data_IF_385972043871
#
_entry.id   IF_385972043871
#
_cell.length_a   1.000
_cell.length_b   1.000
_cell.length_c   1.000
_cell.angle_alpha   90.00
_cell.angle_beta   90.00
_cell.angle_gamma   90.00
#
_symmetry.space_group_name_H-M   'P 1'
#
loop_
_entity.id
_entity.type
_entity.pdbx_description
1 polymer ?
#
# COMPACT_ATOMS: atom_id res chain seq x y z
N UNK A 1 -8.58 6.20 33.43
CA UNK A 1 -9.47 6.46 31.93
C UNK A 1 -10.68 6.46 32.90
N UNK A 2 -11.70 5.23 33.22
CA UNK A 2 -12.78 5.17 33.83
C UNK A 2 -13.36 6.57 34.85
N UNK A 3 -12.21 6.42 35.66
CA UNK A 3 -12.27 7.30 36.46
C UNK A 3 -12.53 9.23 36.61
N UNK A 4 -11.94 9.32 35.32
CA UNK A 4 -12.14 10.72 34.39
C UNK A 4 -13.34 10.95 33.69
N UNK A 5 -13.59 9.38 32.71
CA UNK A 5 -15.61 9.65 32.15
C UNK A 5 -16.39 10.01 33.62
N UNK A 6 -16.24 9.10 34.16
CA UNK A 6 -17.27 9.22 35.62
C UNK A 6 -17.32 10.38 36.13
N UNK A 7 -15.98 11.07 36.50
CA UNK A 7 -15.70 12.36 37.01
C UNK A 7 -16.77 13.59 36.01
N UNK A 8 -16.35 13.55 34.76
CA UNK A 8 -17.02 14.05 33.66
C UNK A 8 -18.37 14.48 33.69
N UNK A 9 -18.61 12.92 33.66
CA UNK A 9 -20.40 12.84 33.70
C UNK A 9 -21.29 12.72 34.82
N UNK A 10 -20.24 13.08 35.69
CA UNK A 10 -21.04 13.89 37.30
C UNK A 10 -21.51 12.22 38.24
N UNK A 11 -21.18 11.39 37.64
CA UNK A 11 -21.31 10.06 38.24
C UNK A 11 -20.14 9.51 38.78
N UNK A 12 -20.93 8.42 40.15
CA UNK A 12 -19.99 7.97 41.03
C UNK A 12 -18.70 6.53 40.10
N UNK A 13 -17.95 6.52 40.40
CA UNK A 13 -17.14 5.54 39.86
C UNK A 13 -17.71 3.78 40.35
N UNK A 14 -18.14 3.58 39.28
CA UNK A 14 -18.64 2.09 39.17
C UNK A 14 -17.94 1.33 40.29
N UNK A 15 -18.14 0.74 41.02
CA UNK A 15 -17.37 -0.61 42.01
C UNK A 15 -17.16 -1.30 40.45
N UNK A 16 -15.60 -1.29 40.16
CA UNK A 16 -15.34 -2.03 39.46
C UNK A 16 -15.17 -3.88 39.97
N UNK A 17 -16.31 -4.35 40.32
CA UNK A 17 -15.84 -5.49 40.56
C UNK A 17 -14.63 -6.32 39.52
N UNK A 18 -13.94 -7.14 40.58
CA UNK A 18 -13.12 -7.77 39.93
C UNK A 18 -13.79 -7.92 38.98
N UNK A 19 -12.99 -8.19 37.70
CA UNK A 19 -13.56 -8.65 36.20
C UNK A 19 -13.53 -10.34 36.44
N UNK A 20 -14.42 -11.17 37.40
CA UNK A 20 -14.27 -12.54 37.28
C UNK A 20 -13.86 -13.11 35.94
N UNK A 21 -12.35 -13.82 36.10
CA UNK A 21 -11.43 -13.77 34.56
C UNK A 21 -12.70 -13.84 33.56
N UNK A 22 -11.91 -13.67 32.07
CA UNK A 22 -12.98 -14.18 30.95
C UNK A 22 -12.74 -15.70 31.18
N UNK A 23 -14.56 -16.12 31.63
CA UNK A 23 -14.13 -17.36 31.02
C UNK A 23 -14.10 -17.83 29.47
N UNK A 24 -12.92 -18.39 29.15
CA UNK A 24 -12.52 -18.81 27.75
C UNK A 24 -12.96 -20.06 27.71
N UNK A 25 -13.65 -20.63 26.96
CA UNK A 25 -14.40 -21.83 26.74
C UNK A 25 -12.58 -22.81 26.92
N UNK A 26 -13.04 -23.77 27.83
CA UNK A 26 -11.64 -24.87 27.62
C UNK A 26 -11.41 -25.25 26.39
N UNK A 27 -12.50 -25.70 25.24
CA UNK A 27 -12.28 -26.13 23.66
C UNK A 27 -11.17 -24.66 23.11
N UNK A 28 -11.46 -23.66 23.42
CA UNK A 28 -10.50 -22.20 22.90
C UNK A 28 -8.81 -22.42 23.62
N UNK A 29 -9.13 -22.61 25.43
CA UNK A 29 -7.49 -22.73 25.44
C UNK A 29 -6.48 -23.59 24.84
N UNK A 30 -5.37 -22.77 24.84
CA UNK A 30 -4.34 -23.67 23.92
C UNK A 30 -3.76 -24.34 25.14
N UNK A 31 -3.95 -25.93 24.41
CA UNK A 31 -3.37 -27.01 25.00
C UNK A 31 -2.02 -27.21 24.87
N UNK A 32 -1.00 -27.01 24.41
CA UNK A 32 0.52 -26.36 23.69
C UNK A 32 1.34 -24.95 24.33
N UNK A 33 1.83 -25.24 24.75
CA UNK A 33 3.23 -24.24 25.08
C UNK A 33 3.40 -23.40 23.66
N UNK A 34 3.63 -22.32 23.86
CA UNK A 34 3.48 -21.48 22.55
C UNK A 34 4.49 -21.31 22.24
N UNK A 35 5.61 -21.13 20.86
CA UNK A 35 7.00 -20.94 20.66
C UNK A 35 7.35 -22.01 21.32
N UNK A 36 7.35 -23.53 20.45
CA UNK A 36 7.75 -24.50 20.72
C UNK A 36 9.38 -24.62 19.89
N UNK A 37 9.79 -23.74 19.21
CA UNK A 37 10.86 -23.97 18.50
C UNK A 37 12.00 -23.71 18.69
N UNK A 38 13.00 -24.42 18.89
CA UNK A 38 14.62 -24.27 19.51
C UNK A 38 15.28 -23.02 19.74
N UNK A 39 14.25 -22.33 18.61
CA UNK A 39 15.18 -20.77 18.60
C UNK A 39 14.63 -20.29 19.46
N UNK A 40 13.36 -20.39 20.31
CA UNK A 40 12.84 -19.22 21.30
C UNK A 40 13.39 -19.58 22.69
N UNK A 41 14.10 -20.68 22.74
CA UNK A 41 15.23 -21.76 23.83
C UNK A 41 16.65 -20.99 23.98
N UNK A 42 17.09 -20.50 22.76
CA UNK A 42 18.51 -20.20 22.48
C UNK A 42 18.86 -18.90 22.22
N UNK A 43 17.65 -18.20 22.18
CA UNK A 43 18.27 -16.69 22.00
C UNK A 43 17.14 -15.60 23.19
N UNK A 44 18.06 -14.96 23.85
CA UNK A 44 17.42 -14.62 25.20
C UNK A 44 17.95 -13.13 25.19
N UNK A 45 18.87 -13.35 25.06
CA UNK A 45 19.57 -11.77 24.84
C UNK A 45 19.31 -10.94 23.77
N UNK A 46 18.98 -9.43 24.01
CA UNK A 46 19.45 -8.59 22.98
C UNK A 46 20.15 -8.97 22.29
N UNK A 47 21.52 -9.07 22.36
CA UNK A 47 22.65 -9.28 21.91
C UNK A 47 22.94 -10.57 20.79
N UNK A 48 21.95 -11.75 21.36
CA UNK A 48 22.10 -13.23 20.65
C UNK A 48 21.49 -13.23 19.69
N UNK A 49 19.68 -12.12 20.22
CA UNK A 49 19.03 -12.09 19.18
C UNK A 49 19.22 -11.12 17.65
N UNK A 50 20.30 -9.88 18.03
CA UNK A 50 20.73 -9.25 16.69
C UNK A 50 21.71 -10.07 16.44
N UNK A 51 22.74 -10.84 16.55
CA UNK A 51 23.67 -11.95 16.25
C UNK A 51 22.47 -12.75 15.01
N UNK A 52 21.83 -13.31 16.03
CA UNK A 52 21.28 -14.03 14.76
C UNK A 52 20.16 -13.15 13.99
N UNK A 53 19.79 -12.63 14.52
CA UNK A 53 18.69 -11.72 13.25
C UNK A 53 19.83 -11.09 11.67
N UNK A 54 21.74 -10.84 12.58
CA UNK A 54 22.33 -10.79 11.08
C UNK A 54 23.03 -12.15 10.59
N UNK A 55 22.92 -12.67 11.03
CA UNK A 55 23.21 -14.01 10.25
C UNK A 55 22.21 -14.78 10.12
N UNK A 56 21.05 -14.19 9.55
CA UNK A 56 20.01 -14.61 8.87
C UNK A 56 20.65 -13.84 7.82
N UNK A 57 20.22 -12.53 8.15
CA UNK A 57 20.14 -11.26 6.83
C UNK A 57 21.86 -11.68 5.90
N UNK A 58 22.59 -12.28 6.04
CA UNK A 58 23.82 -12.70 5.56
C UNK A 58 23.75 -13.40 4.80
N UNK A 59 22.35 -14.96 4.73
CA UNK A 59 22.34 -15.27 3.73
C UNK A 59 21.32 -15.27 2.43
N UNK A 60 20.79 -13.98 2.64
CA UNK A 60 19.71 -13.27 1.70
C UNK A 60 20.42 -11.76 0.61
N UNK A 61 19.77 -11.14 0.16
CA UNK A 61 20.14 -10.00 -0.38
C UNK A 61 20.04 -8.76 0.50
N UNK A 62 20.80 -8.11 0.51
CA UNK A 62 20.53 -7.02 1.49
C UNK A 62 21.08 -5.52 0.53
N UNK A 63 20.24 -4.67 0.71
CA UNK A 63 21.23 -3.11 0.06
C UNK A 63 22.27 -2.91 0.85
N UNK A 64 23.02 -3.40 1.67
CA UNK A 64 24.39 -3.45 2.34
C UNK A 64 25.25 -3.66 1.52
N UNK A 65 25.05 -4.79 0.56
CA UNK A 65 26.07 -5.14 -0.29
C UNK A 65 25.49 -5.78 -1.48
N UNK A 66 24.30 -5.55 -1.45
CA UNK A 66 23.86 -6.06 -3.16
C UNK A 66 22.65 -4.73 -3.35
N UNK A 67 22.59 -4.52 -5.14
CA UNK A 67 21.41 -4.00 -5.25
C UNK A 67 19.97 -4.70 -5.88
N UNK A 68 18.77 -4.50 -5.25
CA UNK A 68 17.38 -5.05 -5.46
C UNK A 68 16.94 -4.57 -6.21
N UNK A 69 16.78 -5.32 -7.46
CA UNK A 69 16.02 -4.53 -8.69
C UNK A 69 14.56 -4.30 -8.31
N UNK A 70 13.74 -5.18 -7.57
CA UNK A 70 12.47 -5.10 -7.28
C UNK A 70 12.12 -5.61 -6.10
N UNK A 71 10.63 -4.93 -5.55
CA UNK A 71 10.58 -5.19 -4.34
C UNK A 71 10.06 -4.21 -3.14
N UNK A 72 9.59 -4.31 -2.33
CA UNK A 72 9.02 -3.42 -1.57
C UNK A 72 9.11 -2.07 -1.43
N UNK A 73 8.42 -2.03 -2.50
CA UNK A 73 7.97 -0.37 -2.91
C UNK A 73 8.92 0.35 -2.96
N UNK A 74 10.14 0.40 -3.06
CA UNK A 74 11.37 1.04 -3.41
C UNK A 74 11.81 1.47 -1.44
N UNK A 75 10.78 1.28 -0.72
CA UNK A 75 11.13 1.85 0.85
C UNK A 75 12.54 1.79 1.00
N UNK A 76 13.15 0.90 0.59
CA UNK A 76 15.06 0.71 0.95
C UNK A 76 15.76 2.04 0.80
N UNK A 77 15.53 2.56 -0.55
CA UNK A 77 15.91 3.41 -0.81
C UNK A 77 15.73 4.75 -0.13
N UNK A 78 15.22 5.04 1.17
CA UNK A 78 14.86 6.14 2.00
C UNK A 78 16.16 6.04 2.31
N UNK A 79 16.28 7.59 2.72
CA UNK A 79 17.33 7.86 3.47
C UNK A 79 16.89 8.11 4.98
N UNK A 80 17.87 7.14 6.13
CA UNK A 80 17.54 7.22 7.07
C UNK A 80 16.91 8.41 7.94
N UNK A 81 17.93 9.39 7.83
CA UNK A 81 17.08 10.76 8.32
C UNK A 81 16.05 10.78 7.32
N UNK A 82 15.43 10.61 6.33
CA UNK A 82 13.97 10.97 5.81
C UNK A 82 12.68 10.59 6.97
N UNK A 83 13.47 9.65 7.60
CA UNK A 83 12.59 8.67 8.39
C UNK A 83 12.61 9.10 9.51
N UNK A 84 13.55 9.73 9.99
CA UNK A 84 13.56 10.28 11.90
C UNK A 84 12.47 11.35 12.23
N UNK A 85 11.73 11.40 11.39
CA UNK A 85 10.65 12.45 11.47
C UNK A 85 9.84 11.45 12.43
N UNK A 86 9.29 10.42 11.59
CA UNK A 86 8.38 9.70 12.04
C UNK A 86 8.24 9.35 13.29
N UNK A 87 9.53 9.25 14.32
CA UNK A 87 10.01 9.21 15.50
C UNK A 87 9.99 10.21 16.18
N UNK A 88 9.67 11.06 16.20
CA UNK A 88 9.26 12.52 17.04
C UNK A 88 7.63 12.39 17.53
N UNK A 89 7.62 12.50 18.83
CA UNK A 89 6.45 12.55 19.63
C UNK A 89 5.40 13.85 18.98
N UNK A 90 5.72 15.04 17.98
CA UNK A 90 5.26 15.90 17.86
C UNK A 90 4.95 15.13 16.15
N UNK A 91 5.27 14.42 15.70
CA UNK A 91 4.67 13.32 14.58
C UNK A 91 3.91 12.38 14.90
N UNK A 92 4.64 11.23 15.72
CA UNK A 92 3.86 9.96 16.41
C UNK A 92 2.89 10.11 16.78
N UNK A 93 2.86 10.94 17.84
CA UNK A 93 2.07 11.14 19.21
C UNK A 93 0.41 12.05 18.84
N UNK A 94 0.48 12.13 17.79
CA UNK A 94 -0.63 13.14 17.83
C UNK A 94 -1.92 11.96 17.46
N UNK A 95 -3.47 12.17 17.83
CA UNK A 95 -4.40 11.27 16.98
C UNK A 95 -4.87 11.23 15.99
N UNK A 96 -5.32 10.39 15.44
CA UNK A 96 -5.74 10.75 13.90
C UNK A 96 -6.93 11.52 13.70
N UNK A 97 -7.74 11.59 14.77
CA UNK A 97 -9.06 12.15 15.05
C UNK A 97 -9.08 13.60 15.68
N UNK A 98 -7.88 13.78 15.90
CA UNK A 98 -7.26 15.34 16.45
C UNK A 98 -8.30 16.09 15.67
N UNK A 99 -8.90 17.47 16.56
CA UNK A 99 -9.32 18.58 15.89
C UNK A 99 -8.50 18.95 14.96
N UNK A 100 -8.66 19.87 13.63
CA UNK A 100 -8.15 20.34 12.70
C UNK A 100 -7.15 21.44 13.54
N UNK A 101 -7.59 21.81 14.33
CA UNK A 101 -6.31 23.28 14.69
C UNK A 101 -5.60 23.03 15.62
N UNK A 102 -5.57 21.71 16.10
CA UNK A 102 -4.26 21.06 16.64
C UNK A 102 -3.67 19.92 15.63
N UNK A 103 -3.73 20.36 14.30
CA UNK A 103 -2.79 19.54 13.40
C UNK A 103 -2.42 20.51 12.41
N UNK A 104 -2.25 21.82 12.57
CA UNK A 104 -2.16 22.60 11.32
C UNK A 104 -0.95 22.13 10.72
N UNK A 105 -0.12 22.01 11.17
CA UNK A 105 1.22 21.86 11.04
C UNK A 105 1.33 20.37 9.44
N UNK A 106 0.74 19.41 9.96
CA UNK A 106 0.13 18.40 9.08
C UNK A 106 -0.29 18.89 8.13
N UNK A 107 -1.40 19.53 8.21
CA UNK A 107 -2.41 20.08 7.02
C UNK A 107 -1.57 21.00 6.26
N UNK A 108 -0.35 21.74 6.43
CA UNK A 108 0.66 22.37 5.75
C UNK A 108 1.59 21.43 5.07
N UNK A 109 1.84 20.63 5.66
CA UNK A 109 2.90 19.56 4.83
C UNK A 109 1.84 18.90 3.99
N UNK A 110 0.72 18.22 3.67
CA UNK A 110 -0.04 17.45 3.14
C UNK A 110 -0.31 18.42 2.04
N UNK A 111 -0.72 20.08 2.57
CA UNK A 111 -1.45 20.99 1.20
C UNK A 111 -0.25 21.06 0.29
N UNK A 112 1.17 21.33 0.74
CA UNK A 112 2.50 21.42 0.34
C UNK A 112 2.61 20.43 -0.74
N UNK A 113 2.79 19.36 -0.40
CA UNK A 113 2.91 17.81 -1.27
C UNK A 113 2.10 18.26 -2.41
N UNK A 114 0.54 18.12 -1.80
CA UNK A 114 -0.50 17.81 -2.76
C UNK A 114 -0.17 18.93 -4.01
N UNK A 115 -0.06 20.54 -3.85
CA UNK A 115 0.44 21.57 -4.74
C UNK A 115 1.62 20.96 -5.56
N UNK A 116 2.79 20.87 -4.94
CA UNK A 116 4.18 20.29 -5.57
C UNK A 116 3.91 19.03 -6.75
N UNK A 117 3.25 18.12 -6.04
CA UNK A 117 2.77 16.85 -7.02
C UNK A 117 1.82 17.13 -8.26
N UNK A 118 0.71 18.18 -7.92
CA UNK A 118 -0.12 18.77 -9.29
C UNK A 118 0.67 19.48 -10.14
N UNK A 119 1.73 20.37 -9.70
CA UNK A 119 2.87 21.08 -10.66
C UNK A 119 3.75 19.93 -11.88
N UNK A 120 4.19 19.21 -10.97
CA UNK A 120 5.17 17.77 -11.44
C UNK A 120 4.40 17.37 -12.32
N UNK A 121 2.92 16.87 -11.92
CA UNK A 121 2.75 15.87 -12.87
C UNK A 121 1.38 16.27 -13.85
N UNK A 122 1.32 18.05 -13.76
CA UNK A 122 0.35 18.30 -14.51
C UNK A 122 -1.17 17.86 -13.97
N UNK A 123 -1.61 16.97 -12.82
CA UNK A 123 -3.06 16.90 -12.57
C UNK A 123 -3.51 18.03 -11.99
N UNK A 124 -4.97 18.33 -12.27
CA UNK A 124 -5.59 19.02 -11.79
C UNK A 124 -6.08 19.13 -10.12
N UNK A 125 -5.76 17.87 -10.04
CA UNK A 125 -6.00 17.44 -8.15
C UNK A 125 -5.06 16.34 -7.30
N UNK A 126 -4.48 16.30 -6.35
CA UNK A 126 -3.91 14.96 -6.10
C UNK A 126 -4.12 14.79 -4.77
N UNK A 127 -4.21 13.42 -4.05
CA UNK A 127 -5.05 12.99 -3.12
C UNK A 127 -3.56 12.12 -2.48
N UNK A 128 -3.42 12.30 -1.18
CA UNK A 128 -2.69 11.56 -0.28
C UNK A 128 -3.14 10.39 0.48
N UNK A 129 -4.45 10.31 0.39
CA UNK A 129 -5.07 9.61 1.34
C UNK A 129 -4.57 7.59 1.33
N UNK A 130 -4.46 7.68 -0.40
CA UNK A 130 -3.72 6.03 -0.29
C UNK A 130 -2.46 5.39 0.63
N UNK A 131 -2.70 5.10 1.21
CA UNK A 131 -1.46 4.70 2.06
C UNK A 131 -0.63 3.19 1.84
N UNK A 132 -0.69 3.01 0.29
CA UNK A 132 0.04 1.97 -0.40
C UNK A 132 -0.04 1.83 -1.86
N UNK A 133 0.83 1.61 -2.64
CA UNK A 133 1.04 1.59 -4.34
C UNK A 133 -0.86 0.63 -4.71
N UNK A 134 -0.63 -0.19 -4.31
CA UNK A 134 -2.02 -1.00 -4.39
C UNK A 134 -3.61 -0.32 -4.25
N UNK A 135 -3.18 0.43 -3.09
CA UNK A 135 -4.83 1.20 -2.84
C UNK A 135 -4.93 2.54 -3.50
N UNK A 136 -3.42 3.29 -3.86
CA UNK A 136 -3.37 3.95 -5.25
C UNK A 136 -3.83 3.62 -6.44
N UNK A 137 -3.83 2.29 -7.07
CA UNK A 137 -4.26 1.44 -7.90
C UNK A 137 -5.45 1.29 -8.23
N UNK A 138 -6.20 1.20 -6.99
CA UNK A 138 -7.67 0.74 -6.99
C UNK A 138 -8.10 2.10 -6.56
N UNK A 139 -7.48 2.80 -6.32
CA UNK A 139 -8.34 4.35 -6.27
C UNK A 139 -8.30 5.07 -6.85
N UNK A 140 -7.29 4.89 -8.02
CA UNK A 140 -7.63 5.74 -9.48
C UNK A 140 -8.64 4.88 -10.63
N UNK A 141 -8.47 3.45 -10.63
CA UNK A 141 -9.43 2.71 -11.23
C UNK A 141 -10.57 3.26 -10.81
N UNK A 142 -11.21 3.34 -9.31
CA UNK A 142 -12.31 3.71 -8.81
C UNK A 142 -12.67 5.20 -9.52
N UNK A 143 -11.47 6.17 -9.25
CA UNK A 143 -12.28 7.47 -10.09
C UNK A 143 -12.21 7.07 -11.76
N UNK A 144 -11.76 6.27 -12.67
CA UNK A 144 -12.13 6.16 -13.49
C UNK A 144 -13.22 5.79 -14.07
N UNK A 145 -13.91 4.23 -13.17
CA UNK A 145 -14.73 4.15 -12.99
C UNK A 145 -15.79 4.73 -12.67
N UNK A 146 -16.39 5.61 -11.79
CA UNK A 146 -17.33 6.73 -11.30
C UNK A 146 -17.39 7.68 -12.20
N UNK A 147 -16.17 7.90 -12.82
CA UNK A 147 -15.97 9.06 -13.91
C UNK A 147 -16.97 8.61 -15.38
N UNK A 148 -16.73 7.73 -15.46
CA UNK A 148 -17.46 7.17 -16.64
C UNK A 148 -18.97 6.62 -16.69
N UNK A 149 -19.35 6.17 -15.69
CA UNK A 149 -20.42 5.91 -14.98
C UNK A 149 -21.71 7.34 -15.11
N UNK A 150 -20.97 8.66 -14.86
CA UNK A 150 -21.12 10.23 -14.15
C UNK A 150 -21.53 10.24 -16.15
N UNK A 151 -21.06 9.94 -17.17
CA UNK A 151 -20.49 10.44 -18.49
C UNK A 151 -21.75 9.17 -19.32
N UNK A 152 -22.17 8.72 -18.56
CA UNK A 152 -23.46 7.55 -19.08
C UNK A 152 -22.76 6.49 -20.07
N UNK A 153 -21.43 6.27 -19.08
CA UNK A 153 -20.39 5.37 -19.82
C UNK A 153 -20.51 3.79 -19.17
N UNK A 154 -21.01 3.55 -18.07
CA UNK A 154 -21.16 2.57 -17.34
C UNK A 154 -20.85 1.02 -18.13
N UNK A 155 -21.44 1.04 -19.59
CA UNK A 155 -20.84 -0.78 -20.11
C UNK A 155 -19.28 -0.72 -20.07
N UNK A 156 -18.36 0.69 -19.97
CA UNK A 156 -16.88 0.32 -19.70
C UNK A 156 -16.25 -0.23 -18.19
N UNK A 157 -15.99 -1.53 -19.00
CA UNK A 157 -15.65 -2.27 -17.70
C UNK A 157 -14.08 -3.28 -18.20
N UNK A 158 -13.88 -3.05 -19.56
CA UNK A 158 -12.15 -3.81 -19.62
C UNK A 158 -10.77 -2.52 -19.47
N UNK A 159 -10.19 -3.40 -19.20
CA UNK A 159 -8.58 -2.61 -18.58
C UNK A 159 -7.97 -3.21 -19.43
N UNK A 160 -6.99 -3.10 -20.26
CA UNK A 160 -6.05 -3.75 -21.02
C UNK A 160 -4.86 -3.92 -20.08
N UNK A 161 -4.00 -4.91 -19.68
CA UNK A 161 -1.96 -4.52 -18.83
C UNK A 161 -1.80 -5.72 -19.36
N UNK A 162 -0.40 -4.99 -19.74
CA UNK A 162 0.62 -6.21 -20.19
C UNK A 162 0.85 -7.08 -19.46
N UNK A 163 1.45 -8.51 -20.09
CA UNK A 163 1.77 -9.50 -19.55
C UNK A 163 2.71 -9.28 -18.91
N UNK A 164 3.99 -7.96 -18.88
CA UNK A 164 4.48 -7.97 -17.80
C UNK A 164 4.55 -6.79 -16.43
N UNK A 165 2.82 -6.75 -16.18
CA UNK A 165 3.05 -5.69 -15.02
C UNK A 165 2.66 -6.90 -13.96
N UNK A 166 3.45 -6.40 -12.90
CA UNK A 166 2.79 -6.42 -11.62
C UNK A 166 1.54 -6.69 -11.19
N UNK A 167 1.69 -7.99 -10.42
CA UNK A 167 0.15 -8.89 -9.96
C UNK A 167 -0.65 -8.19 -9.29
N UNK A 168 0.02 -7.02 -8.52
CA UNK A 168 -0.98 -6.09 -8.19
C UNK A 168 -2.29 -5.49 -9.00
N UNK A 169 -1.81 -4.79 -10.48
CA UNK A 169 -2.11 -4.47 -11.13
C UNK A 169 -3.76 -4.82 -11.81
N UNK A 170 -3.69 -6.50 -12.34
CA UNK A 170 -5.28 -7.09 -12.48
C UNK A 170 -5.74 -7.15 -11.27
N UNK A 171 -5.17 -7.58 -10.44
CA UNK A 171 -5.84 -7.78 -8.75
C UNK A 171 -6.87 -6.37 -8.59
N UNK A 172 -6.05 -5.24 -8.28
CA UNK A 172 -6.93 -3.66 -8.24
C UNK A 172 -7.73 -3.69 -9.28
N UNK A 173 -7.32 -4.15 -10.47
CA UNK A 173 -8.89 -3.91 -11.38
C UNK A 173 -9.55 -4.51 -11.50
N UNK A 174 -9.61 -6.12 -10.82
CA UNK A 174 -10.81 -7.31 -10.58
C UNK A 174 -11.55 -6.50 -9.14
N UNK A 175 -10.69 -5.93 -8.28
CA UNK A 175 -11.56 -5.46 -6.96
C UNK A 175 -11.96 -4.33 -7.11
N UNK A 176 -11.53 -3.46 -8.40
CA UNK A 176 -12.30 -1.94 -8.85
C UNK A 176 -13.85 -2.57 -9.98
N UNK A 177 -13.52 -3.83 -10.16
CA UNK A 177 -15.05 -4.68 -10.84
C UNK A 177 -14.95 -4.64 -12.21
N UNK A 178 -13.71 -4.39 -12.72
CA UNK A 178 -13.19 -4.43 -14.14
C UNK A 178 -12.74 -5.70 -14.64
N UNK A 179 -13.03 -6.07 -15.70
CA UNK A 179 -12.57 -7.10 -16.31
C UNK A 179 -10.92 -6.97 -17.19
N UNK A 180 -10.25 -7.69 -16.52
CA UNK A 180 -9.02 -7.66 -17.30
C UNK A 180 -8.61 -8.88 -18.78
N UNK A 181 -8.10 -7.97 -19.40
CA UNK A 181 -7.70 -8.04 -21.08
C UNK A 181 -5.93 -7.97 -21.38
N UNK A 182 -5.58 -9.58 -21.04
CA UNK A 182 -4.13 -9.26 -20.82
C UNK A 182 -2.86 -8.95 -22.48
N UNK A 183 -2.31 -7.65 -22.33
CA UNK A 183 -1.71 -7.39 -23.73
C UNK A 183 -0.68 -8.06 -23.75
N UNK A 184 -0.14 -8.58 -24.58
CA UNK A 184 1.20 -9.59 -24.85
C UNK A 184 2.43 -8.72 -24.87
N UNK A 185 3.45 -9.09 -24.29
CA UNK A 185 4.91 -8.64 -24.34
C UNK A 185 5.59 -9.46 -25.94
N UNK A 186 6.23 -8.68 -26.33
CA UNK A 186 7.19 -9.16 -27.23
C UNK A 186 8.46 -9.83 -26.80
N UNK A 187 9.77 -10.38 -27.66
CA UNK A 187 10.42 -11.25 -26.94
C UNK A 187 11.60 -10.39 -26.47
N UNK A 188 11.90 -8.68 -27.02
CA UNK A 188 12.82 -8.00 -25.48
C UNK A 188 11.42 -7.45 -24.39
N UNK A 189 10.82 -8.02 -23.74
CA UNK A 189 9.91 -8.11 -22.88
C UNK A 189 9.00 -6.30 -23.13
N UNK A 190 9.60 -5.73 -24.36
CA UNK A 190 8.07 -4.50 -24.78
C UNK A 190 7.38 -4.77 -24.49
N UNK A 191 5.83 -3.77 -24.77
CA UNK A 191 4.84 -4.24 -24.85
C UNK A 191 4.58 -4.50 -26.26
N UNK A 192 3.66 -5.43 -26.78
CA UNK A 192 3.46 -5.70 -28.00
C UNK A 192 2.54 -4.53 -28.49
N UNK A 193 2.76 -3.97 -29.94
CA UNK A 193 1.76 -2.57 -30.14
C UNK A 193 0.55 -2.83 -31.09
N UNK A 194 1.19 -4.11 -31.93
CA UNK A 194 0.22 -4.59 -32.62
C UNK A 194 -0.57 -5.41 -31.65
N UNK A 195 -0.23 -5.98 -30.60
CA UNK A 195 -1.61 -6.97 -30.41
C UNK A 195 -2.45 -6.22 -29.05
N UNK A 196 -1.83 -4.94 -28.33
CA UNK A 196 -2.32 -3.82 -28.10
C UNK A 196 -3.54 -3.32 -28.73
N UNK A 197 -3.00 -3.08 -29.66
CA UNK A 197 -4.21 -1.76 -31.00
C UNK A 197 -5.00 -2.85 -31.21
N UNK A 198 -4.94 -4.34 -31.25
CA UNK A 198 -6.14 -4.86 -31.98
C UNK A 198 -7.15 -5.28 -30.87
N UNK A 199 -6.46 -5.31 -29.54
CA UNK A 199 -7.15 -5.71 -28.28
C UNK A 199 -8.08 -4.52 -28.25
N UNK A 200 -7.69 -2.95 -28.24
CA UNK A 200 -8.16 -1.40 -28.23
C UNK A 200 -9.27 -1.62 -28.92
N UNK A 201 -9.06 -1.84 -30.16
CA UNK A 201 -10.19 -2.17 -31.48
C UNK A 201 -11.17 -3.31 -30.91
N UNK A 202 -10.88 -4.20 -30.68
CA UNK A 202 -11.85 -4.98 -30.36
C UNK A 202 -12.29 -5.18 -29.13
N UNK A 203 -12.04 -4.25 -28.07
CA UNK A 203 -13.02 -3.83 -26.91
C UNK A 203 -13.01 -2.62 -26.86
N UNK A 204 -13.32 -1.98 -27.95
CA UNK A 204 -13.49 -0.38 -28.28
C UNK A 204 -14.88 -0.09 -27.26
N UNK A 205 -15.97 -0.07 -27.59
CA UNK A 205 -17.09 0.25 -26.70
C UNK A 205 -16.59 -0.31 -25.15
N UNK A 206 -16.12 -0.97 -24.65
CA UNK A 206 -16.29 -1.57 -23.35
C UNK A 206 -14.54 -1.12 -23.00
N UNK A 207 -13.80 -0.31 -23.56
CA UNK A 207 -12.80 -0.36 -23.06
C UNK A 207 -12.78 1.29 -21.89
N UNK A 208 -12.42 1.03 -20.71
CA UNK A 208 -12.43 1.56 -19.57
C UNK A 208 -11.24 2.20 -19.46
N UNK A 209 -9.37 1.27 -19.55
CA UNK A 209 -8.34 1.72 -19.18
C UNK A 209 -7.70 0.97 -20.13
N UNK A 210 -6.49 2.24 -20.38
CA UNK A 210 -4.81 1.18 -20.09
C UNK A 210 -4.32 1.10 -18.73
N UNK A 211 -3.78 0.35 -18.21
CA UNK A 211 -2.81 -0.27 -16.79
C UNK A 211 -1.50 0.28 -17.58
N UNK A 212 -0.24 0.65 -17.41
CA UNK A 212 0.74 -0.28 -17.56
C UNK A 212 2.29 0.40 -16.57
N UNK A 213 2.94 0.15 -16.40
CA UNK A 213 4.21 0.18 -15.58
C UNK A 213 5.10 0.61 -16.91
N UNK A 214 5.61 1.81 -16.03
CA UNK A 214 6.86 2.22 -16.49
C UNK A 214 7.84 2.50 -15.84
N UNK A 215 9.31 2.00 -15.70
CA UNK A 215 9.68 1.14 -16.55
C UNK A 215 8.93 -0.46 -16.15
N UNK A 216 8.71 -1.51 -16.96
CA UNK A 216 8.48 -2.89 -16.60
C UNK A 216 9.09 -3.34 -14.98
N UNK A 217 8.32 -4.41 -15.11
CA UNK A 217 8.68 -5.29 -13.79
C UNK A 217 10.54 -5.72 -14.23
N UNK A 218 10.37 -5.90 -15.62
CA UNK A 218 11.72 -6.38 -15.94
C UNK A 218 12.66 -5.45 -15.89
N UNK A 219 12.40 -4.00 -15.97
CA UNK A 219 13.67 -3.07 -15.64
C UNK A 219 13.34 -2.41 -17.16
N UNK A 220 13.01 -2.82 -17.90
CA UNK A 220 12.55 -2.25 -19.32
C UNK A 220 12.11 -0.89 -19.76
N UNK A 221 12.47 0.00 -20.09
CA UNK A 221 12.19 1.54 -20.48
C UNK A 221 11.72 0.95 -21.58
N UNK A 222 10.05 0.83 -22.11
CA UNK A 222 9.54 0.99 -23.49
C UNK A 222 9.76 1.54 -24.51
N UNK A 223 10.74 1.58 -25.35
CA UNK A 223 11.02 2.61 -26.53
C UNK A 223 10.05 3.19 -27.37
N UNK A 224 8.52 2.76 -26.92
CA UNK A 224 7.11 2.76 -28.11
C UNK A 224 6.45 3.48 -27.03
N UNK A 225 6.67 4.19 -25.65
CA UNK A 225 5.52 4.85 -24.76
C UNK A 225 4.93 5.60 -25.21
N UNK A 226 5.55 6.63 -26.39
CA UNK A 226 4.78 8.03 -26.83
C UNK A 226 3.73 7.61 -27.82
N UNK A 227 3.73 5.75 -28.44
CA UNK A 227 3.17 5.49 -29.64
C UNK A 227 1.95 4.60 -28.74
N UNK A 228 2.17 4.41 -27.28
CA UNK A 228 0.69 3.37 -26.72
C UNK A 228 -0.14 4.57 -26.10
#
# INVERSE_FOLDING_TARGET
>A
MIGVFAKLAGKELPEVSEIKGISIPESLLRKQSPLRHEIFEKYHSETEMMRYMKALERRDISLAHSMISLGSCTMKLNAAAEMLPLSWSEFGSIHPFAPAWQAEGYRTVIKNLEEYLAEITGFAGISLMPNSGAAGEYTGLMTIRHYQKAQGQGNRNIVLIPASAHGTNPASAIQAGFDVVVVASDEKGNVDVVDLRAKAEQHRENLAALMITYPSTHGIFKQDILNI
#
